data_IF_861732893650
#
_entry.id   IF_861732893650
#
_cell.length_a   1.000
_cell.length_b   1.000
_cell.length_c   1.000
_cell.angle_alpha   90.00
_cell.angle_beta   90.00
_cell.angle_gamma   90.00
#
_symmetry.space_group_name_H-M   'P 1'
#
loop_
_entity.id
_entity.type
_entity.pdbx_description
1 polymer ?
#
# COMPACT_ATOMS: atom_id res chain seq x y z
N UNK A 1 -12.46 -9.52 3.04
CA UNK A 1 -12.74 -7.78 4.30
C UNK A 1 -11.69 -8.09 5.15
N UNK A 2 -11.02 -7.44 5.59
CA UNK A 2 -9.73 -7.02 6.57
C UNK A 2 -10.39 -7.21 7.75
N UNK A 3 -10.44 -7.89 8.59
CA UNK A 3 -10.70 -8.76 10.01
C UNK A 3 -10.02 -7.49 11.29
N UNK A 4 -10.03 -6.34 10.99
CA UNK A 4 -9.55 -4.85 11.80
C UNK A 4 -10.27 -4.06 12.40
N UNK A 5 -10.48 -3.74 13.87
CA UNK A 5 -11.63 -2.63 14.10
C UNK A 5 -11.07 -1.23 14.03
N UNK A 6 -11.39 -1.01 12.94
CA UNK A 6 -11.39 0.46 12.84
C UNK A 6 -12.41 1.76 13.73
N UNK A 7 -11.71 2.13 14.12
CA UNK A 7 -12.16 3.39 15.28
C UNK A 7 -11.59 4.83 14.20
N UNK A 8 -12.58 5.96 15.28
CA UNK A 8 -12.09 7.37 14.75
C UNK A 8 -10.61 7.72 15.36
N UNK A 9 -10.34 7.05 16.26
CA UNK A 9 -8.77 7.00 16.39
C UNK A 9 -7.63 6.25 15.59
N UNK A 10 -8.67 5.25 14.06
CA UNK A 10 -7.66 4.65 13.43
C UNK A 10 -6.80 5.71 12.89
N UNK A 11 -5.26 4.99 12.99
CA UNK A 11 -4.32 6.13 12.04
C UNK A 11 -3.42 4.94 11.23
N UNK A 12 -3.25 5.23 9.94
CA UNK A 12 -2.79 4.28 8.69
C UNK A 12 -1.41 5.17 8.22
N UNK A 13 -0.44 4.21 7.71
CA UNK A 13 0.47 4.79 6.96
C UNK A 13 0.84 3.70 5.88
N UNK A 14 0.68 4.37 4.85
CA UNK A 14 1.72 3.67 3.05
C UNK A 14 3.05 3.66 3.23
N UNK A 15 3.52 2.62 3.76
CA UNK A 15 5.22 2.63 2.82
C UNK A 15 5.24 2.10 1.63
N UNK A 16 5.57 2.63 1.00
CA UNK A 16 6.33 2.47 -0.85
C UNK A 16 7.60 2.62 -0.53
N UNK A 17 8.29 1.82 -1.08
CA UNK A 17 9.87 1.63 -1.83
C UNK A 17 9.79 1.87 -3.20
N UNK A 18 10.39 2.64 -3.75
CA UNK A 18 10.81 3.36 -5.37
C UNK A 18 12.25 3.21 -5.49
N UNK A 19 12.34 2.59 -6.23
CA UNK A 19 13.91 2.26 -7.28
C UNK A 19 14.13 3.00 -8.08
N UNK A 20 15.44 3.13 -8.07
CA UNK A 20 16.90 4.07 -9.11
C UNK A 20 16.54 2.47 -9.91
N UNK A 21 16.69 2.87 -11.21
CA UNK A 21 17.49 2.22 -12.42
C UNK A 21 18.50 1.68 -12.53
N UNK A 22 19.58 2.36 -11.64
CA UNK A 22 20.92 2.25 -11.96
C UNK A 22 21.52 1.14 -10.58
N UNK A 23 20.47 0.93 -9.63
CA UNK A 23 21.01 -0.02 -8.46
C UNK A 23 19.83 -0.41 -7.76
N UNK A 24 20.01 -1.81 -6.96
CA UNK A 24 19.04 -2.54 -6.74
C UNK A 24 18.38 -2.17 -5.57
N UNK A 25 19.38 -1.52 -4.71
CA UNK A 25 18.49 -0.41 -3.56
C UNK A 25 17.88 0.54 -3.76
N UNK A 26 16.00 -0.02 -2.52
CA UNK A 26 15.35 1.63 -2.80
C UNK A 26 15.99 2.84 -2.83
N UNK A 27 15.90 3.65 -3.62
CA UNK A 27 16.74 5.03 -3.98
C UNK A 27 15.45 5.76 -3.15
N UNK A 28 14.18 5.58 -2.26
CA UNK A 28 13.78 6.72 -1.57
C UNK A 28 12.59 5.24 -0.88
N UNK A 29 11.85 6.00 0.24
CA UNK A 29 10.75 5.07 0.85
C UNK A 29 9.80 6.43 0.77
N UNK A 30 8.89 6.17 0.15
CA UNK A 30 7.21 7.30 0.32
C UNK A 30 6.79 6.88 1.52
N UNK A 31 6.38 7.84 2.81
CA UNK A 31 5.49 7.38 3.72
C UNK A 31 4.47 8.51 3.37
N UNK A 32 2.66 7.50 2.98
CA UNK A 32 1.86 8.01 2.96
C UNK A 32 0.71 8.19 4.45
N UNK A 33 0.87 9.04 5.13
CA UNK A 33 0.32 9.51 6.58
C UNK A 33 -1.07 9.96 6.87
N UNK A 34 -1.30 9.64 8.02
CA UNK A 34 -2.65 10.15 8.31
C UNK A 34 -4.38 9.70 7.88
N UNK A 35 -3.84 8.58 7.54
CA UNK A 35 -5.18 8.43 6.49
C UNK A 35 -5.90 7.29 7.51
N UNK A 36 -7.07 7.06 7.29
CA UNK A 36 -8.37 6.59 8.52
C UNK A 36 -9.36 5.04 8.14
N UNK A 37 -9.01 4.96 6.41
CA UNK A 37 -9.33 3.64 5.85
C UNK A 37 -8.60 3.25 5.54
N UNK A 38 -8.30 1.67 4.75
CA UNK A 38 -8.02 1.37 4.00
C UNK A 38 -8.15 1.53 2.15
N UNK A 39 -9.17 1.92 2.38
CA UNK A 39 -10.11 2.82 1.20
C UNK A 39 -9.07 4.27 0.59
N UNK A 40 -8.95 4.98 1.64
CA UNK A 40 -8.19 5.70 2.09
C UNK A 40 -6.54 5.46 1.42
N UNK A 41 -6.22 4.84 2.36
CA UNK A 41 -4.74 4.02 1.78
C UNK A 41 -4.02 3.59 0.30
N UNK A 42 -5.79 2.98 -0.22
CA UNK A 42 -5.54 2.63 -1.78
C UNK A 42 -5.56 3.70 -2.57
N UNK A 43 -6.36 5.19 -2.39
CA UNK A 43 -6.83 6.56 -3.16
C UNK A 43 -5.06 6.97 -3.22
N UNK A 44 -4.79 7.20 -2.00
CA UNK A 44 -3.64 7.88 -1.62
C UNK A 44 -2.31 7.11 -2.82
N UNK A 45 -2.46 5.81 -2.48
CA UNK A 45 -1.66 5.08 -3.54
C UNK A 45 -1.12 5.36 -4.83
N UNK A 46 -2.80 5.17 -5.01
CA UNK A 46 -2.59 5.47 -6.88
C UNK A 46 -2.32 6.61 -6.99
N UNK A 47 -2.65 7.75 -6.43
CA UNK A 47 -2.62 9.29 -6.48
C UNK A 47 -0.87 9.59 -6.42
N UNK A 48 -0.09 8.83 -5.84
CA UNK A 48 1.63 9.37 -5.34
C UNK A 48 2.22 8.69 -6.76
N UNK A 49 1.39 7.16 -6.84
CA UNK A 49 1.87 6.30 -8.47
C UNK A 49 1.24 7.21 -9.51
N UNK A 50 0.83 7.72 -9.72
CA UNK A 50 0.36 8.63 -11.10
C UNK A 50 1.03 9.25 -11.29
N UNK A 51 0.90 10.42 -9.94
CA UNK A 51 2.10 11.43 -9.73
C UNK A 51 3.18 11.32 -10.19
N UNK A 52 3.80 9.91 -9.96
CA UNK A 52 5.22 9.55 -10.12
C UNK A 52 5.83 9.36 -11.36
N UNK A 53 4.72 9.15 -11.93
CA UNK A 53 5.06 8.00 -13.69
C UNK A 53 5.45 7.32 -13.73
N UNK A 54 6.15 6.58 -12.77
CA UNK A 54 6.61 5.11 -12.51
C UNK A 54 6.10 3.87 -12.65
N UNK A 55 6.95 3.00 -13.75
CA UNK A 55 6.34 1.73 -13.73
C UNK A 55 6.36 0.57 -12.35
N UNK A 56 5.64 -0.44 -12.66
CA UNK A 56 5.57 -1.23 -11.60
C UNK A 56 6.98 -1.60 -11.13
N UNK A 57 7.83 -1.73 -12.41
CA UNK A 57 9.47 -2.34 -11.77
C UNK A 57 10.15 -1.17 -10.56
N UNK A 58 9.66 0.24 -10.65
CA UNK A 58 10.07 0.92 -10.04
C UNK A 58 9.82 2.23 -8.89
N UNK A 59 8.35 1.85 -9.03
CA UNK A 59 7.20 2.20 -7.48
C UNK A 59 6.60 0.56 -7.38
N UNK A 60 7.10 0.57 -6.06
CA UNK A 60 6.72 -0.75 -5.35
C UNK A 60 5.55 -0.70 -4.73
N UNK A 61 4.94 -2.05 -4.70
CA UNK A 61 3.66 -1.97 -3.48
C UNK A 61 3.55 -1.43 -2.08
N UNK A 62 2.19 -0.89 -1.67
CA UNK A 62 1.98 -0.03 -0.85
C UNK A 62 1.73 -0.91 0.53
N UNK A 63 2.54 -0.52 1.56
CA UNK A 63 2.30 -1.54 2.60
C UNK A 63 1.63 -0.77 3.73
N UNK A 64 0.24 -1.50 4.67
CA UNK A 64 -0.32 -0.71 4.90
C UNK A 64 -0.22 -1.29 6.72
N UNK A 65 0.07 0.15 7.32
CA UNK A 65 0.68 -0.34 9.19
C UNK A 65 -0.08 0.41 9.14
N UNK A 66 -0.27 0.10 10.70
CA UNK A 66 -1.39 1.03 11.88
C UNK A 66 -0.05 1.70 12.69
N UNK A 67 -0.60 2.47 13.62
CA UNK A 67 0.19 3.57 14.88
C UNK A 67 0.97 2.43 15.57
N UNK A 68 0.56 1.64 15.75
CA UNK A 68 1.19 0.46 16.60
C UNK A 68 2.44 -0.62 15.78
N UNK A 69 2.69 -0.52 14.41
CA UNK A 69 3.59 -0.62 13.04
C UNK A 69 2.86 -1.98 12.96
N UNK A 70 1.58 -2.75 13.18
CA UNK A 70 0.89 -3.90 12.50
C UNK A 70 0.94 -3.88 11.33
N UNK A 71 1.30 -4.48 10.75
CA UNK A 71 1.27 -4.83 9.18
C UNK A 71 -0.61 -5.37 8.60
N UNK A 72 -0.87 -4.65 8.08
CA UNK A 72 -2.39 -4.79 7.69
C UNK A 72 -3.11 -5.60 6.53
N UNK A 73 -2.10 -4.72 5.75
CA UNK A 73 -2.64 -5.03 4.10
C UNK A 73 -1.21 -4.48 3.38
N UNK A 74 -1.43 -5.62 1.85
CA UNK A 74 -0.29 -5.10 0.70
C UNK A 74 -1.36 -4.20 -0.24
N UNK A 75 -1.01 -2.96 -0.62
CA UNK A 75 -1.69 -2.62 -2.23
C UNK A 75 -0.90 -2.74 -3.17
N UNK A 76 -1.72 -3.68 -4.33
CA UNK A 76 -0.65 -3.73 -5.39
C UNK A 76 -0.10 -2.38 -6.43
N UNK A 77 0.46 -2.96 -7.17
CA UNK A 77 0.91 -1.27 -8.54
C UNK A 77 -0.80 -1.26 -9.08
N UNK A 78 -1.79 -2.03 -9.47
CA UNK A 78 -2.96 -1.70 -9.67
C UNK A 78 -4.17 -1.15 -8.88
N UNK A 79 -3.71 -1.16 -7.54
CA UNK A 79 -4.31 -0.31 -7.09
C UNK A 79 -5.17 -1.44 -5.84
N UNK A 80 -5.38 -2.67 -5.90
CA UNK A 80 -5.95 -3.88 -5.49
C UNK A 80 -5.59 -3.78 -3.80
N UNK A 81 -6.34 -4.17 -2.53
CA UNK A 81 -5.95 -4.43 -1.68
C UNK A 81 -5.35 -5.93 -1.34
N UNK A 82 -4.60 -6.75 -0.89
CA UNK A 82 -4.13 -8.07 -0.28
C UNK A 82 -4.08 -8.06 1.03
N UNK A 83 -3.96 -9.40 1.55
CA UNK A 83 -3.91 -9.67 2.81
C UNK A 83 -2.06 -9.51 2.92
N UNK A 84 -1.73 -9.53 4.42
CA UNK A 84 -0.29 -8.66 4.34
C UNK A 84 0.59 -10.23 4.60
N UNK A 85 0.00 -11.29 3.51
CA UNK A 85 0.70 -12.49 3.65
C UNK A 85 1.94 -12.81 2.06
N UNK A 86 2.53 -13.89 2.59
CA UNK A 86 3.45 -14.01 1.30
C UNK A 86 2.24 -14.48 -0.27
N UNK A 87 2.64 -13.70 -0.94
CA UNK A 87 2.09 -14.10 -2.30
C UNK A 87 1.67 -15.67 -2.80
N UNK A 88 0.44 -15.93 -2.72
CA UNK A 88 0.15 -17.47 -3.17
C UNK A 88 -1.03 -17.37 -4.54
N UNK A 89 -0.79 -18.09 -5.05
CA UNK A 89 -1.71 -18.16 -6.74
C UNK A 89 -3.44 -18.25 -6.24
N UNK A 90 -3.89 -18.69 -5.50
CA UNK A 90 -5.03 -18.91 -4.84
C UNK A 90 -5.72 -17.74 -3.77
N UNK A 91 -4.43 -16.72 -3.17
CA UNK A 91 -5.37 -15.52 -2.67
C UNK A 91 -6.23 -14.75 -3.43
N UNK A 92 -6.53 -14.17 -2.57
CA UNK A 92 -7.88 -13.25 -2.97
C UNK A 92 -7.70 -11.43 -2.63
N UNK A 93 -8.45 -10.87 -2.87
CA UNK A 93 -7.75 -9.46 -3.00
C UNK A 93 -8.67 -9.28 -1.41
N UNK A 94 -8.69 -8.37 -0.87
CA UNK A 94 -9.33 -8.10 0.80
C UNK A 94 -9.96 -7.70 -0.34
N UNK A 95 -9.90 -5.63 -1.10
CA UNK A 95 -10.67 -4.93 -1.97
C UNK A 95 -9.90 -5.03 -3.04
N UNK A 96 -11.06 -4.59 -4.27
CA UNK A 96 -10.63 -4.14 -5.39
C UNK A 96 -10.44 -2.87 -5.09
N UNK A 97 -9.47 -1.92 -6.41
CA UNK A 97 -9.15 -0.92 -6.67
C UNK A 97 -10.10 0.20 -6.41
N UNK A 98 -10.12 1.18 -5.61
CA UNK A 98 -11.62 2.28 -5.89
C UNK A 98 -11.59 3.03 -7.18
N UNK A 99 -12.75 3.12 -7.37
CA UNK A 99 -13.31 4.12 -8.63
C UNK A 99 -13.04 4.94 -8.81
#
# INVERSE_FOLDING_TARGET
MLNYPFTERTRLRVRIEVRDVAHDDPACVLSLRHLTTTEACQRAYIAARDESGLGVSRFGSGEVFDEAGQHLATISYNGRLWPPLPWRSDLKPLAEAPA
#
